data_IF_085628202174
#
_entry.id   IF_085628202174
#
_cell.length_a   1.000
_cell.length_b   1.000
_cell.length_c   1.000
_cell.angle_alpha   90.00
_cell.angle_beta   90.00
_cell.angle_gamma   90.00
#
_symmetry.space_group_name_H-M   'P 1'
#
loop_
_entity.id
_entity.type
_entity.pdbx_description
1 polymer ?
#
# COMPACT_ATOMS: atom_id res chain seq x y z
N UNK A 1 9.47 -38.09 -19.08
CA UNK A 1 10.28 -36.71 -18.56
C UNK A 1 8.95 -35.87 -18.62
N UNK A 2 8.56 -35.91 -17.22
CA UNK A 2 7.76 -33.99 -17.19
C UNK A 2 8.80 -32.73 -16.95
N UNK A 3 8.17 -31.80 -17.99
CA UNK A 3 9.07 -30.56 -17.80
C UNK A 3 7.97 -29.94 -17.08
N UNK A 4 8.71 -29.32 -15.82
CA UNK A 4 7.99 -28.75 -14.90
C UNK A 4 8.78 -27.56 -15.01
N UNK A 5 8.57 -26.47 -16.11
CA UNK A 5 8.98 -25.46 -16.21
C UNK A 5 7.62 -24.15 -16.32
N UNK A 6 7.71 -23.94 -14.84
CA UNK A 6 6.63 -22.86 -14.85
C UNK A 6 7.12 -21.80 -13.75
N UNK A 7 8.13 -21.21 -14.55
CA UNK A 7 9.02 -19.56 -14.07
C UNK A 7 7.78 -18.56 -14.11
N UNK A 8 7.61 -17.90 -13.16
CA UNK A 8 6.68 -16.81 -12.91
C UNK A 8 7.49 -15.97 -13.36
N UNK A 9 7.09 -14.84 -13.94
CA UNK A 9 8.09 -13.71 -14.82
C UNK A 9 7.64 -13.08 -14.12
N UNK A 10 8.55 -11.46 -13.85
CA UNK A 10 8.84 -11.17 -12.64
C UNK A 10 7.72 -10.30 -12.12
N UNK A 11 6.71 -9.93 -13.63
CA UNK A 11 6.03 -8.59 -13.03
C UNK A 11 4.41 -8.97 -12.77
N UNK A 12 4.08 -10.89 -12.59
CA UNK A 12 2.92 -11.11 -12.52
C UNK A 12 2.83 -11.34 -10.74
N UNK A 13 2.58 -10.15 -10.19
CA UNK A 13 1.90 -10.27 -8.93
C UNK A 13 0.43 -10.06 -9.15
N UNK A 14 0.01 -11.45 -8.57
CA UNK A 14 -1.56 -11.49 -8.28
C UNK A 14 -1.96 -10.92 -7.28
N UNK A 15 -3.87 -10.58 -7.31
CA UNK A 15 -3.72 -10.34 -6.62
C UNK A 15 -3.93 -11.67 -5.56
N UNK A 16 -4.19 -11.25 -4.01
CA UNK A 16 -4.49 -11.96 -2.63
C UNK A 16 -5.01 -11.76 -1.87
N UNK A 17 -5.68 -12.45 -1.31
CA UNK A 17 -6.27 -12.77 -0.03
C UNK A 17 -5.73 -13.72 1.02
N UNK A 18 -4.94 -12.77 2.03
CA UNK A 18 -4.44 -13.76 3.33
C UNK A 18 -5.23 -13.84 4.66
N UNK A 19 -5.57 -14.71 5.83
CA UNK A 19 -5.86 -15.05 6.59
C UNK A 19 -4.78 -15.05 7.94
N UNK A 20 -4.74 -13.85 8.76
CA UNK A 20 -3.86 -14.26 9.73
C UNK A 20 -4.61 -14.27 10.28
N UNK A 21 -5.06 -14.94 11.51
CA UNK A 21 -5.56 -14.81 12.77
C UNK A 21 -6.99 -14.36 12.60
N UNK A 22 -7.93 -14.33 12.14
CA UNK A 22 -9.42 -13.46 11.30
C UNK A 22 -8.88 -12.01 11.29
N UNK A 23 -7.52 -11.48 10.87
CA UNK A 23 -7.49 -10.28 10.21
C UNK A 23 -7.21 -10.45 8.82
N UNK A 24 -7.93 -10.22 7.82
CA UNK A 24 -7.56 -10.04 6.23
C UNK A 24 -6.64 -9.73 5.55
N UNK A 25 -5.95 -9.72 4.81
CA UNK A 25 -4.57 -9.10 4.14
C UNK A 25 -5.23 -8.95 3.07
N UNK A 26 -5.59 -7.94 2.00
CA UNK A 26 -5.97 -8.28 0.58
C UNK A 26 -4.86 -7.73 0.01
N UNK A 27 -3.82 -7.59 -0.67
CA UNK A 27 -2.88 -7.38 -1.95
C UNK A 27 -3.36 -7.20 -3.20
N UNK A 28 -3.68 -6.25 -3.37
CA UNK A 28 -3.76 -5.68 -5.27
C UNK A 28 -2.22 -4.80 -5.68
N UNK A 29 -2.40 -5.63 -6.90
CA UNK A 29 -1.37 -5.54 -7.82
C UNK A 29 -1.57 -4.02 -8.66
N UNK A 30 -1.46 -2.78 -8.34
CA UNK A 30 -1.42 -1.74 -9.04
C UNK A 30 -0.81 -1.10 -10.09
N UNK A 31 0.14 -2.16 -10.28
CA UNK A 31 1.34 -1.92 -11.22
C UNK A 31 0.92 -2.12 -12.97
N UNK A 32 0.87 -1.09 -13.58
CA UNK A 32 0.58 -1.09 -15.60
C UNK A 32 2.17 -1.23 -16.07
N UNK A 33 2.45 -2.39 -16.88
CA UNK A 33 3.74 -2.65 -17.70
C UNK A 33 3.90 -1.35 -18.40
N UNK A 34 4.96 -0.97 -17.90
CA UNK A 34 5.37 0.39 -19.28
C UNK A 34 5.58 1.58 -18.97
N UNK A 35 4.64 1.70 -17.99
CA UNK A 35 3.73 3.01 -16.91
C UNK A 35 4.12 3.43 -14.95
N UNK A 36 4.30 4.68 -15.35
CA UNK A 36 4.36 4.96 -14.39
C UNK A 36 3.54 5.18 -12.99
N UNK A 37 2.46 5.46 -13.61
CA UNK A 37 0.84 6.02 -12.73
C UNK A 37 0.39 4.54 -12.54
N UNK A 38 -0.09 4.14 -11.71
CA UNK A 38 -0.99 2.56 -10.94
C UNK A 38 -2.14 2.71 -11.69
N UNK A 39 -3.16 1.46 -11.77
CA UNK A 39 -4.31 1.51 -12.13
C UNK A 39 -4.51 -0.01 -11.17
N UNK A 40 -5.89 0.45 -10.95
CA UNK A 40 -6.98 -1.10 -10.52
C UNK A 40 -7.94 -0.91 -11.62
N UNK A 41 -7.70 -1.72 -12.28
CA UNK A 41 -8.85 -2.14 -13.46
C UNK A 41 -10.22 -2.72 -12.49
N UNK A 42 -11.43 -2.31 -13.35
CA UNK A 42 -12.64 -2.62 -13.37
C UNK A 42 -12.98 -4.43 -12.33
N UNK A 43 -12.24 -5.43 -12.90
CA UNK A 43 -12.51 -6.57 -12.78
C UNK A 43 -11.53 -6.77 -11.28
N UNK A 44 -10.50 -6.27 -10.89
CA UNK A 44 -9.83 -6.21 -9.28
C UNK A 44 -11.21 -5.20 -8.40
N UNK A 45 -11.67 -4.01 -8.89
CA UNK A 45 -12.53 -3.21 -8.39
C UNK A 45 -13.33 -4.45 -8.18
N UNK A 46 -14.22 -5.48 -8.79
CA UNK A 46 -15.34 -6.11 -8.39
C UNK A 46 -14.99 -7.11 -7.69
N UNK A 47 -14.35 -7.68 -7.76
CA UNK A 47 -13.36 -8.87 -7.09
C UNK A 47 -13.39 -8.08 -5.15
N UNK A 48 -12.14 -6.85 -5.56
CA UNK A 48 -12.66 -6.39 -4.28
C UNK A 48 -13.30 -5.80 -3.49
N UNK A 49 -14.39 -5.61 -4.25
CA UNK A 49 -15.84 -5.14 -3.53
C UNK A 49 -16.87 -6.33 -3.30
N UNK A 50 -16.22 -7.57 -3.81
CA UNK A 50 -16.97 -8.96 -3.47
C UNK A 50 -16.03 -9.82 -2.33
N UNK A 51 -15.19 -9.22 -2.29
CA UNK A 51 -14.20 -9.38 -1.17
C UNK A 51 -14.58 -9.02 0.55
N UNK A 52 -14.66 -7.33 0.08
CA UNK A 52 -15.08 -6.74 1.10
C UNK A 52 -16.68 -6.62 1.62
N UNK A 53 -17.11 -7.47 0.95
CA UNK A 53 -18.62 -7.38 1.01
C UNK A 53 -19.08 -8.70 2.37
N UNK A 54 -17.64 -9.58 2.15
CA UNK A 54 -17.88 -10.58 3.38
C UNK A 54 -17.26 -10.21 4.51
N UNK A 55 -17.35 -9.62 6.01
CA UNK A 55 -16.49 -8.88 6.87
C UNK A 55 -15.66 -10.13 7.35
N UNK A 56 -14.83 -10.17 7.54
CA UNK A 56 -13.37 -10.74 8.39
C UNK A 56 -13.85 -10.32 10.00
N UNK A 57 -13.31 -11.44 10.85
CA UNK A 57 -13.37 -11.55 12.24
C UNK A 57 -12.80 -10.11 12.46
N UNK A 58 -11.74 -9.85 12.31
CA UNK A 58 -10.86 -8.98 13.08
C UNK A 58 -10.74 -7.41 11.48
N UNK A 59 -11.88 -7.41 10.69
CA UNK A 59 -11.68 -6.37 9.43
C UNK A 59 -10.60 -6.64 8.35
N UNK A 60 -10.69 -5.54 7.40
CA UNK A 60 -9.52 -6.04 6.21
C UNK A 60 -8.68 -4.56 6.40
N UNK A 61 -7.45 -5.52 6.01
CA UNK A 61 -6.41 -4.35 5.59
C UNK A 61 -5.76 -4.43 4.11
N UNK A 62 -5.92 -3.44 3.31
CA UNK A 62 -5.59 -3.68 1.62
C UNK A 62 -4.18 -2.50 1.86
N UNK A 63 -3.72 -3.77 0.96
CA UNK A 63 -1.97 -3.70 0.89
C UNK A 63 -2.21 -3.04 -0.85
N UNK A 64 -0.97 -2.03 -1.26
CA UNK A 64 -0.95 -2.24 -2.69
C UNK A 64 0.32 -1.12 -2.92
N UNK A 65 1.24 -0.63 -4.27
CA UNK A 65 1.78 0.24 -4.38
C UNK A 65 1.54 1.41 -4.28
N UNK A 66 0.95 2.12 -5.22
CA UNK A 66 0.51 3.18 -5.45
C UNK A 66 -0.79 3.80 -4.78
N UNK A 67 -0.29 4.68 -3.36
CA UNK A 67 -1.59 5.31 -2.84
C UNK A 67 -2.64 5.90 -3.25
N UNK A 68 -3.67 5.78 -2.64
CA UNK A 68 -4.83 6.93 -2.75
C UNK A 68 -4.77 7.81 -2.40
N UNK A 69 -3.65 8.69 -2.60
CA UNK A 69 -3.32 10.15 -1.95
C UNK A 69 -2.73 10.98 -3.00
N UNK A 70 -3.70 12.36 -2.57
CA UNK A 70 -3.41 13.46 -3.46
C UNK A 70 -1.80 13.91 -2.64
N UNK A 71 -1.29 14.34 -3.63
CA UNK A 71 0.50 14.01 -3.23
C UNK A 71 1.03 15.60 -3.84
N UNK A 72 1.28 16.56 -2.52
CA UNK A 72 1.79 17.88 -2.92
C UNK A 72 3.51 17.96 -3.93
N UNK A 73 3.97 16.72 -4.65
CA UNK A 73 5.19 16.51 -5.13
C UNK A 73 4.89 16.62 -6.55
N UNK A 74 5.43 16.98 -7.44
CA UNK A 74 4.42 17.18 -9.18
C UNK A 74 5.07 15.88 -9.80
N UNK A 75 6.18 15.34 -9.43
CA UNK A 75 6.79 14.23 -9.94
C UNK A 75 6.04 12.80 -9.55
N UNK A 76 5.55 13.06 -7.77
CA UNK A 76 4.86 11.91 -7.92
C UNK A 76 3.68 12.02 -8.41
N UNK A 77 2.91 12.76 -8.76
CA UNK A 77 1.69 13.52 -9.32
C UNK A 77 1.40 12.70 -10.41
N UNK A 78 2.54 12.87 -11.15
CA UNK A 78 2.94 12.36 -12.77
C UNK A 78 2.86 10.48 -12.71
N UNK A 79 2.98 9.80 -11.56
CA UNK A 79 3.05 8.79 -11.06
C UNK A 79 1.85 8.20 -10.35
N UNK A 80 0.41 8.99 -9.88
CA UNK A 80 -0.06 8.86 -9.21
C UNK A 80 -0.59 7.05 -9.35
N UNK A 81 -1.95 7.14 -8.43
CA UNK A 81 -2.77 6.06 -8.43
C UNK A 81 -3.98 6.56 -8.94
N UNK A 82 -4.32 6.29 -10.60
CA UNK A 82 -5.52 6.84 -11.51
C UNK A 82 -6.71 6.27 -10.88
N UNK A 83 -7.95 7.07 -11.53
CA UNK A 83 -9.23 6.64 -10.70
C UNK A 83 -9.20 6.04 -9.36
N UNK A 84 -8.98 7.01 -8.35
CA UNK A 84 -9.11 6.79 -7.18
C UNK A 84 -10.34 6.42 -6.73
N UNK A 85 -11.31 7.55 -6.91
CA UNK A 85 -12.58 7.55 -7.27
C UNK A 85 -13.76 6.13 -7.33
N UNK A 86 -13.22 5.47 -8.20
CA UNK A 86 -13.76 4.03 -8.27
C UNK A 86 -13.20 2.98 -7.19
N UNK A 87 -11.87 3.46 -6.94
CA UNK A 87 -11.29 2.38 -5.60
C UNK A 87 -11.65 2.81 -4.31
N UNK A 88 -12.59 3.98 -4.13
CA UNK A 88 -12.97 5.13 -3.25
C UNK A 88 -14.24 3.80 -3.23
N UNK A 89 -15.66 4.31 -4.04
CA UNK A 89 -16.79 3.40 -4.60
C UNK A 89 -16.63 2.01 -3.71
N UNK A 90 -15.54 1.36 -4.51
CA UNK A 90 -15.32 -0.34 -4.32
C UNK A 90 -15.28 -0.69 -2.98
N UNK A 91 -14.61 0.22 -2.02
CA UNK A 91 -14.15 -0.11 -0.75
C UNK A 91 -15.00 0.21 0.42
N UNK A 92 -15.70 1.67 0.48
CA UNK A 92 -16.75 2.36 1.13
C UNK A 92 -17.59 1.48 2.12
N UNK A 93 -18.09 0.09 1.33
CA UNK A 93 -19.23 -0.55 2.49
C UNK A 93 -18.63 -1.46 2.88
N UNK A 94 -17.41 -1.68 2.93
CA UNK A 94 -16.45 -2.98 3.63
C UNK A 94 -16.15 -2.62 4.67
N UNK A 95 -15.48 -3.75 5.54
CA UNK A 95 -14.73 -3.54 6.64
C UNK A 95 -13.20 -3.20 6.49
N UNK A 96 -13.00 -2.21 5.35
CA UNK A 96 -11.55 -1.70 5.38
C UNK A 96 -11.01 -0.93 6.59
N UNK A 97 -10.30 -1.37 7.47
CA UNK A 97 -9.42 -0.41 8.35
C UNK A 97 -8.06 0.23 7.79
N UNK A 98 -7.01 -0.01 7.23
CA UNK A 98 -6.24 0.66 6.52
C UNK A 98 -5.68 0.08 4.84
N UNK A 99 -4.92 0.86 4.41
CA UNK A 99 -4.35 0.82 3.35
C UNK A 99 -3.09 1.28 3.48
N UNK A 100 -2.14 0.17 3.42
CA UNK A 100 -1.11 -0.30 3.53
C UNK A 100 -0.23 0.39 1.65
N UNK A 101 0.50 1.11 1.79
CA UNK A 101 0.96 1.39 0.64
C UNK A 101 2.83 2.43 0.77
N UNK A 102 3.25 2.48 -0.57
CA UNK A 102 4.68 2.51 -0.98
C UNK A 102 4.74 4.01 -1.72
N UNK A 103 5.47 3.85 -2.98
CA UNK A 103 5.04 4.63 -3.93
C UNK A 103 6.17 6.23 -3.88
N UNK A 104 5.83 7.05 -2.52
CA UNK A 104 6.05 8.50 -2.40
C UNK A 104 7.30 8.59 -1.95
N UNK A 105 7.75 7.48 -1.22
CA UNK A 105 9.14 6.84 -1.17
C UNK A 105 9.65 8.54 0.23
N UNK A 106 8.38 8.76 0.92
CA UNK A 106 8.29 9.45 2.63
C UNK A 106 7.21 9.14 3.06
N UNK A 107 6.93 9.32 4.53
CA UNK A 107 6.15 8.57 5.28
C UNK A 107 4.66 9.85 5.09
N UNK A 108 3.80 9.10 4.51
CA UNK A 108 2.80 10.06 4.60
C UNK A 108 1.55 9.18 5.42
N UNK A 109 0.53 10.30 5.60
CA UNK A 109 -0.76 9.73 6.47
C UNK A 109 -2.29 10.58 5.54
N UNK A 110 -3.14 9.64 4.99
CA UNK A 110 -4.40 10.33 4.66
C UNK A 110 -5.69 9.24 5.35
N UNK A 111 -6.69 10.48 5.20
CA UNK A 111 -8.06 9.49 4.98
C UNK A 111 -8.55 8.90 3.69
N UNK A 112 -8.87 7.71 3.54
CA UNK A 112 -9.86 7.42 2.12
C UNK A 112 -10.80 6.53 2.44
N UNK A 113 -11.85 6.62 1.81
CA UNK A 113 -13.20 5.62 2.21
C UNK A 113 -13.43 5.53 4.10
N UNK A 114 -13.31 6.85 4.27
CA UNK A 114 -12.93 5.97 5.92
C UNK A 114 -12.47 5.27 6.97
N UNK A 115 -11.57 5.13 6.11
CA UNK A 115 -10.28 4.24 6.38
C UNK A 115 -8.82 5.03 6.95
N UNK A 116 -8.29 4.70 7.08
CA UNK A 116 -6.47 5.32 7.01
C UNK A 116 -5.47 4.75 5.85
N UNK A 117 -5.01 5.86 5.12
CA UNK A 117 -4.17 5.05 4.48
C UNK A 117 -2.82 5.58 4.97
N UNK A 118 -1.14 4.63 5.09
CA UNK A 118 -0.38 4.79 5.29
C UNK A 118 0.51 4.10 4.45
N UNK A 119 1.69 5.21 4.13
CA UNK A 119 2.89 4.95 3.33
C UNK A 119 3.64 5.12 3.60
N UNK A 120 4.64 4.00 3.43
CA UNK A 120 6.02 4.15 4.41
C UNK A 120 6.87 4.44 2.88
N UNK A 121 8.06 5.15 4.06
CA UNK A 121 9.42 5.76 3.39
C UNK A 121 9.99 4.48 2.89
N UNK A 122 10.76 4.49 1.89
CA UNK A 122 12.27 3.71 1.25
C UNK A 122 13.14 3.40 2.68
N UNK A 123 13.49 2.33 1.92
CA UNK A 123 14.15 1.57 3.08
C UNK A 123 15.61 1.83 2.55
N UNK A 124 15.74 2.27 1.70
CA UNK A 124 17.17 2.25 1.20
C UNK A 124 17.49 3.82 0.99
N UNK A 125 16.63 5.07 0.97
CA UNK A 125 16.49 6.56 1.31
C UNK A 125 15.22 6.58 1.32
N UNK A 126 14.87 8.21 2.36
CA UNK A 126 13.60 8.82 2.22
C UNK A 126 14.23 10.44 1.63
N UNK A 127 12.38 10.84 0.93
CA UNK A 127 12.35 11.85 0.12
C UNK A 127 11.91 13.04 1.30
N UNK A 128 12.91 13.85 0.97
CA UNK A 128 12.39 15.11 1.81
C UNK A 128 11.79 16.12 1.20
N UNK A 129 10.34 16.44 1.39
CA UNK A 129 9.85 17.67 0.52
C UNK A 129 10.82 18.97 0.80
N UNK A 130 11.45 19.00 1.75
CA UNK A 130 12.23 20.56 1.90
C UNK A 130 13.55 20.82 1.66
N UNK A 131 14.07 19.58 1.65
CA UNK A 131 15.36 19.38 0.91
C UNK A 131 15.71 18.44 0.06
N UNK A 132 17.07 18.36 -0.71
CA UNK A 132 17.12 17.45 -1.73
C UNK A 132 18.24 16.30 -0.83
N UNK A 133 17.28 15.28 -0.95
CA UNK A 133 17.44 13.85 -0.54
C UNK A 133 18.20 13.63 0.48
N UNK A 134 17.30 13.36 1.93
CA UNK A 134 17.98 13.31 3.16
C UNK A 134 17.82 11.94 3.40
N UNK A 135 19.12 11.44 3.88
CA UNK A 135 20.42 10.10 3.62
C UNK A 135 19.83 9.11 4.81
N UNK A 136 18.75 8.56 4.94
CA UNK A 136 18.56 7.42 5.73
C UNK A 136 17.04 6.23 5.17
N UNK A 137 16.90 5.58 5.31
CA UNK A 137 15.85 4.86 4.95
C UNK A 137 14.77 4.47 5.50
N UNK A 138 13.39 4.35 5.65
CA UNK A 138 12.83 4.00 6.70
C UNK A 138 12.20 2.34 6.44
N UNK A 139 11.60 1.96 7.52
CA UNK A 139 10.64 0.46 7.66
C UNK A 139 9.55 1.22 8.55
N UNK A 140 8.66 0.78 8.55
CA UNK A 140 7.04 0.88 8.83
C UNK A 140 6.61 -0.28 10.02
N UNK A 141 6.60 -0.02 11.15
CA UNK A 141 5.66 -1.24 12.13
C UNK A 141 4.77 -1.13 12.45
N UNK A 142 3.57 -1.75 11.52
CA UNK A 142 1.80 -2.23 11.62
C UNK A 142 1.31 -2.81 12.75
N UNK A 143 1.03 -2.41 14.08
CA UNK A 143 0.86 -3.25 14.99
C UNK A 143 -1.14 -3.09 15.12
N UNK A 144 -1.75 -4.49 14.78
CA UNK A 144 -3.08 -3.98 15.63
C UNK A 144 -3.16 -4.52 16.86
N UNK A 145 -4.23 -3.76 17.35
CA UNK A 145 -4.64 -4.48 18.89
C UNK A 145 -6.60 -4.04 18.87
N UNK A 146 -7.30 -5.12 19.14
CA UNK A 146 -8.38 -4.48 19.12
C UNK A 146 -8.82 -3.64 17.30
N UNK A 147 -9.69 -2.59 17.76
CA UNK A 147 -9.80 -1.85 17.07
C UNK A 147 -8.98 -0.21 16.32
N UNK A 148 -7.65 -0.78 17.27
CA UNK A 148 -6.15 0.28 16.63
C UNK A 148 -5.91 -0.42 15.87
N UNK A 149 -4.89 0.19 14.57
CA UNK A 149 -4.15 0.34 14.10
C UNK A 149 -2.71 1.48 14.25
N UNK A 150 -2.00 1.28 14.86
CA UNK A 150 -0.38 1.53 14.85
C UNK A 150 0.27 1.62 14.28
N UNK A 151 0.73 2.68 12.89
CA UNK A 151 2.00 2.43 12.05
C UNK A 151 3.33 2.97 12.56
N UNK A 152 3.99 2.42 13.21
CA UNK A 152 5.34 3.18 13.63
C UNK A 152 6.53 3.26 12.50
N UNK A 153 7.22 4.41 12.20
CA UNK A 153 8.64 4.93 11.32
C UNK A 153 8.98 4.65 12.04
N UNK A 154 10.35 3.72 11.42
CA UNK A 154 11.11 3.31 12.23
C UNK A 154 12.78 3.81 10.81
N UNK A 155 13.95 4.52 11.71
CA UNK A 155 14.82 4.88 10.79
C UNK A 155 15.35 3.52 10.32
N UNK A 156 16.04 3.29 9.24
CA UNK A 156 16.93 2.46 9.29
C UNK A 156 18.47 2.93 8.83
N UNK A 157 19.48 2.48 9.57
CA UNK A 157 20.76 2.79 9.73
C UNK A 157 21.31 3.51 10.87
N UNK A 158 22.50 4.03 11.17
CA UNK A 158 23.42 4.50 12.43
C UNK A 158 22.97 5.11 13.01
N UNK A 159 22.28 5.06 14.72
CA UNK A 159 22.13 5.93 15.20
C UNK A 159 23.71 6.74 15.08
N UNK A 160 23.58 8.26 15.34
CA UNK A 160 24.59 8.92 15.54
C UNK A 160 25.34 8.96 16.46
N UNK A 161 26.31 8.60 17.06
CA UNK A 161 26.85 8.50 18.29
C UNK A 161 26.66 9.90 18.87
N UNK A 162 26.20 9.65 20.56
CA UNK A 162 26.02 10.99 21.21
C UNK A 162 27.20 11.62 21.28
N UNK A 163 27.91 12.96 21.09
CA UNK A 163 28.63 13.19 21.04
C UNK A 163 29.35 13.59 22.81
#
# INVERSE_FOLDING_TARGET
MGDHGGGATPDEFDDEVHDVNGLRLIAVNSNVSGRLHGEIDESQLSWLSAVLAVPAPHGSILVLHHPPVPTPDPLMEMGELTNQDALESAVADGDLRTILAGHLHYSTLCTFAGATVSVAAASCYTQDLGIDWDSTGQAHLVHTTGNRIVNTAVRLGKRPRPR
#
